data_IF_222194146484
#
_entry.id   IF_222194146484
#
_cell.length_a   1.000
_cell.length_b   1.000
_cell.length_c   1.000
_cell.angle_alpha   90.00
_cell.angle_beta   90.00
_cell.angle_gamma   90.00
#
_symmetry.space_group_name_H-M   'P 1'
#
loop_
_entity.id
_entity.type
_entity.pdbx_description
1 polymer ?
#
# COMPACT_ATOMS: atom_id res chain seq x y z
N UNK A 1 -8.14 39.51 38.65
CA UNK A 1 -7.29 38.88 37.10
C UNK A 1 -6.96 37.63 37.62
N UNK A 2 -7.68 36.73 37.32
CA UNK A 2 -7.66 35.21 37.30
C UNK A 2 -7.88 35.02 36.08
N UNK A 3 -8.82 34.99 35.04
CA UNK A 3 -9.73 34.46 34.45
C UNK A 3 -9.33 34.10 32.95
N UNK A 4 -8.49 35.36 32.67
CA UNK A 4 -7.27 35.61 31.63
C UNK A 4 -6.02 34.66 31.77
N UNK A 5 -5.68 33.87 33.23
CA UNK A 5 -4.85 32.64 32.49
C UNK A 5 -5.17 31.60 32.16
N UNK A 6 -6.29 30.85 32.84
CA UNK A 6 -7.49 29.82 32.56
C UNK A 6 -7.12 29.80 30.80
N UNK A 7 -7.58 31.08 29.84
CA UNK A 7 -7.64 31.26 28.86
C UNK A 7 -6.61 30.94 28.07
N UNK A 8 -5.49 30.99 28.26
CA UNK A 8 -4.00 30.99 27.77
C UNK A 8 -3.71 29.95 27.43
N UNK A 9 -3.83 28.46 28.73
CA UNK A 9 -3.62 27.21 28.12
C UNK A 9 -4.68 25.94 27.74
N UNK A 10 -5.64 26.93 27.23
CA UNK A 10 -6.47 26.24 26.77
C UNK A 10 -6.18 26.27 25.44
N UNK A 11 -5.86 27.60 24.49
CA UNK A 11 -5.52 27.59 23.07
C UNK A 11 -4.06 27.16 23.19
N UNK A 12 -3.13 27.26 23.96
CA UNK A 12 -2.02 26.24 23.89
C UNK A 12 -2.51 24.90 23.64
N UNK A 13 -3.40 24.30 24.58
CA UNK A 13 -3.73 22.59 24.28
C UNK A 13 -4.67 22.50 23.12
N UNK A 14 -5.01 23.74 22.77
CA UNK A 14 -5.89 23.22 21.56
C UNK A 14 -4.95 23.28 19.48
N UNK A 15 -3.78 24.44 20.45
CA UNK A 15 -2.54 24.04 19.13
C UNK A 15 -1.87 22.32 19.28
N UNK A 16 -1.83 22.49 20.47
CA UNK A 16 -1.09 20.91 20.07
C UNK A 16 -1.93 19.90 20.06
N UNK A 17 -3.49 19.80 19.72
CA UNK A 17 -4.21 18.93 19.40
C UNK A 17 -4.19 18.79 17.82
N UNK A 18 -3.78 20.14 17.43
CA UNK A 18 -4.33 20.16 16.11
C UNK A 18 -3.30 20.39 15.30
N UNK A 19 -1.74 20.45 16.19
CA UNK A 19 0.11 19.89 15.64
C UNK A 19 -0.32 18.24 15.42
N UNK A 20 -1.36 17.44 16.10
CA UNK A 20 -1.28 16.25 16.53
C UNK A 20 -1.94 15.73 14.56
N UNK A 21 -2.19 16.66 13.75
CA UNK A 21 -2.17 16.33 12.19
C UNK A 21 -0.56 15.84 12.13
N UNK A 22 -0.83 14.68 12.09
CA UNK A 22 0.77 13.60 11.86
C UNK A 22 0.78 13.91 10.23
N UNK A 23 1.77 14.78 9.52
CA UNK A 23 2.29 15.25 8.52
C UNK A 23 2.34 13.51 8.15
N UNK A 24 1.51 12.97 7.25
CA UNK A 24 2.39 11.28 6.74
C UNK A 24 3.47 11.84 6.52
N UNK A 25 4.52 11.56 6.88
CA UNK A 25 6.16 11.86 6.07
C UNK A 25 6.23 11.11 5.28
N UNK A 26 6.86 11.28 4.58
CA UNK A 26 7.46 11.03 2.91
C UNK A 26 6.18 10.51 2.31
N UNK A 27 5.52 11.63 1.33
CA UNK A 27 4.81 10.42 -0.34
C UNK A 27 5.90 10.05 -1.11
N UNK A 28 5.87 8.62 -0.75
CA UNK A 28 6.98 8.18 -1.41
C UNK A 28 5.62 7.94 -2.44
N UNK A 29 4.93 8.73 -3.82
CA UNK A 29 4.02 8.69 -4.39
C UNK A 29 4.21 7.28 -5.55
N UNK A 30 5.23 6.90 -5.66
CA UNK A 30 5.33 5.67 -6.69
C UNK A 30 4.95 4.34 -5.98
N UNK A 31 4.44 4.76 -5.04
CA UNK A 31 3.66 3.50 -4.11
C UNK A 31 1.87 3.43 -4.86
N UNK A 32 1.95 4.75 -5.18
CA UNK A 32 0.29 4.95 -5.55
C UNK A 32 -0.09 4.36 -6.53
N UNK A 33 -1.26 3.88 -6.59
CA UNK A 33 -1.97 3.36 -7.90
C UNK A 33 -2.45 1.66 -7.61
N UNK A 34 -2.69 1.15 -8.31
CA UNK A 34 -3.24 -0.38 -8.26
C UNK A 34 -2.04 -1.32 -8.40
N UNK A 35 -2.04 -1.89 -7.56
CA UNK A 35 -0.64 -3.26 -7.65
C UNK A 35 -1.61 -4.43 -7.97
N UNK A 36 -1.16 -5.67 -8.71
CA UNK A 36 -1.39 -6.79 -8.63
C UNK A 36 -0.79 -7.72 -8.45
N UNK A 37 -0.29 -8.85 -8.08
CA UNK A 37 -0.25 -10.26 -8.04
C UNK A 37 -0.48 -11.48 -8.18
N UNK A 38 0.02 -12.36 -8.24
CA UNK A 38 -0.75 -13.77 -8.57
C UNK A 38 0.33 -14.78 -7.01
N UNK A 39 -0.14 -15.40 -6.26
CA UNK A 39 0.48 -16.93 -5.74
C UNK A 39 -0.23 -18.09 -6.24
N UNK A 40 0.54 -18.83 -6.88
CA UNK A 40 0.06 -20.06 -7.34
C UNK A 40 -0.77 -19.62 -8.41
N UNK A 41 -1.37 -20.70 -9.23
CA UNK A 41 -2.09 -20.03 -10.56
C UNK A 41 -3.14 -20.15 -9.90
N UNK A 42 -4.13 -20.38 -8.73
CA UNK A 42 -5.29 -20.33 -7.95
C UNK A 42 -5.28 -18.97 -7.29
N UNK A 43 -4.43 -18.07 -6.83
CA UNK A 43 -4.30 -16.92 -5.80
C UNK A 43 -3.95 -15.63 -6.67
N UNK A 44 -5.05 -14.47 -5.96
CA UNK A 44 -4.92 -13.40 -6.66
C UNK A 44 -4.68 -12.17 -5.77
N UNK A 45 -3.57 -11.25 -5.54
CA UNK A 45 -3.74 -10.39 -4.77
C UNK A 45 -3.46 -8.85 -5.38
N UNK A 46 -4.15 -8.10 -4.82
CA UNK A 46 -4.46 -6.68 -5.75
C UNK A 46 -3.93 -5.34 -4.30
N UNK A 47 -3.13 -4.95 -4.51
CA UNK A 47 -3.13 -3.60 -3.47
C UNK A 47 -3.60 -2.21 -4.08
N UNK A 48 -4.38 -1.56 -3.83
CA UNK A 48 -4.62 -0.14 -4.35
C UNK A 48 -4.43 0.54 -3.28
N UNK A 49 -3.26 1.98 -3.77
CA UNK A 49 -2.74 2.83 -2.42
C UNK A 49 -3.44 4.17 -3.26
N UNK A 50 -4.16 4.88 -2.55
CA UNK A 50 -4.56 6.12 -2.72
C UNK A 50 -3.57 7.68 -2.94
N UNK A 51 -3.84 8.55 -3.47
CA UNK A 51 -2.96 9.67 -3.00
C UNK A 51 -3.63 10.42 -2.11
N UNK A 52 -4.68 10.37 -0.94
CA UNK A 52 -4.91 10.32 0.64
C UNK A 52 -4.76 9.91 1.47
N UNK A 53 -3.50 9.21 0.99
CA UNK A 53 -2.59 8.01 1.83
C UNK A 53 -3.90 6.90 2.69
N UNK A 54 -5.25 6.57 1.57
CA UNK A 54 -5.67 5.38 2.27
C UNK A 54 -5.11 3.88 1.24
N UNK A 55 -5.43 3.30 1.80
CA UNK A 55 -5.23 1.74 0.94
C UNK A 55 -6.15 1.15 1.02
N UNK A 56 -6.45 -0.61 0.26
CA UNK A 56 -7.05 -1.78 0.31
C UNK A 56 -6.07 -2.52 -0.35
N UNK A 57 -6.32 -3.60 0.33
CA UNK A 57 -5.60 -4.80 0.10
C UNK A 57 -6.77 -5.79 0.13
N UNK A 58 -6.51 -6.42 -1.09
CA UNK A 58 -7.62 -7.60 -1.54
C UNK A 58 -7.11 -8.73 -2.39
N UNK A 59 -7.31 -9.92 -1.53
CA UNK A 59 -6.74 -11.34 -1.86
C UNK A 59 -8.15 -12.02 -2.11
N UNK A 60 -8.09 -12.82 -3.61
CA UNK A 60 -8.50 -14.02 -3.61
C UNK A 60 -8.54 -15.26 -3.94
N UNK A 61 -8.58 -16.21 -3.13
CA UNK A 61 -8.38 -17.76 -3.73
C UNK A 61 -9.69 -17.94 -5.24
N UNK A 62 -8.98 -18.74 -6.39
CA UNK A 62 -10.32 -18.66 -7.44
C UNK A 62 -10.68 -20.51 -6.96
N UNK A 63 -10.22 -20.65 -6.49
CA UNK A 63 -10.74 -22.58 -5.94
C UNK A 63 -12.19 -22.86 -5.09
N UNK A 64 -11.99 -21.80 -3.96
CA UNK A 64 -13.19 -21.85 -3.25
C UNK A 64 -13.88 -20.52 -3.09
N UNK A 65 -13.58 -19.30 -3.34
CA UNK A 65 -14.44 -18.18 -3.12
C UNK A 65 -14.19 -17.32 -1.98
N UNK A 66 -13.22 -17.48 -1.48
CA UNK A 66 -12.30 -16.91 0.37
C UNK A 66 -11.87 -15.91 -0.55
N UNK A 67 -12.02 -15.05 -0.09
CA UNK A 67 -11.64 -13.90 -0.05
C UNK A 67 -11.50 -12.91 1.15
N UNK A 68 -10.19 -12.08 0.97
CA UNK A 68 -9.81 -11.25 2.50
C UNK A 68 -9.83 -9.67 1.78
N UNK A 69 -10.27 -9.19 2.56
CA UNK A 69 -10.36 -7.77 2.44
C UNK A 69 -10.35 -6.69 3.58
N UNK A 70 -9.09 -6.10 3.19
CA UNK A 70 -8.47 -5.34 4.27
C UNK A 70 -8.46 -3.23 3.76
N UNK A 71 -9.03 -2.61 4.72
CA UNK A 71 -9.26 -1.45 4.06
C UNK A 71 -8.36 -0.02 5.48
N UNK A 72 -7.30 0.84 5.09
CA UNK A 72 -7.10 1.52 6.54
C UNK A 72 -5.70 2.72 5.14
N UNK A 73 -5.54 3.28 6.28
CA UNK A 73 -4.63 4.27 6.05
C UNK A 73 -2.91 3.23 5.91
N UNK A 74 -2.43 3.95 4.39
CA UNK A 74 -1.52 3.17 4.07
C UNK A 74 -0.38 4.31 4.65
N UNK A 75 1.06 3.84 5.29
CA UNK A 75 1.97 4.49 5.37
C UNK A 75 3.26 3.50 5.39
N UNK A 76 3.93 3.86 4.77
CA UNK A 76 5.26 3.30 3.87
C UNK A 76 6.65 4.34 4.37
N UNK A 77 7.52 2.90 4.61
CA UNK A 77 8.89 3.34 5.61
C UNK A 77 9.63 2.46 4.63
N UNK A 78 11.05 2.62 4.76
CA UNK A 78 11.99 1.79 3.74
C UNK A 78 11.72 0.24 3.63
N UNK A 79 11.53 -0.52 4.86
CA UNK A 79 11.17 -1.61 4.58
C UNK A 79 9.59 -2.15 5.39
N UNK A 80 8.96 -0.79 5.31
CA UNK A 80 7.28 -1.74 5.33
C UNK A 80 6.70 -0.87 4.82
N UNK A 81 5.48 -1.64 4.48
CA UNK A 81 4.21 -1.21 4.37
C UNK A 81 3.00 -1.42 5.14
N UNK A 82 2.31 -0.45 5.40
CA UNK A 82 0.92 -0.62 6.73
C UNK A 82 -0.33 -0.65 5.83
N UNK A 83 -1.32 -1.10 6.09
CA UNK A 83 -2.52 -0.73 5.76
C UNK A 83 -3.71 -1.24 6.81
N UNK A 84 -4.18 0.56 7.98
CA UNK A 84 -4.49 0.08 8.85
C UNK A 84 -3.56 -0.83 9.95
N UNK A 85 -4.33 -1.97 10.69
CA UNK A 85 -3.60 -2.49 11.29
C UNK A 85 -2.73 -3.50 10.88
N UNK A 86 -2.40 -3.96 9.44
CA UNK A 86 -1.52 -4.89 8.70
C UNK A 86 -0.59 -4.32 8.31
N UNK A 87 0.55 -5.27 8.52
CA UNK A 87 1.83 -4.79 8.28
C UNK A 87 2.58 -5.53 6.94
N UNK A 88 3.47 -5.08 5.90
CA UNK A 88 3.83 -5.96 5.36
C UNK A 88 5.54 -5.54 4.97
N UNK A 89 6.54 -6.25 5.11
CA UNK A 89 7.88 -5.82 5.02
C UNK A 89 7.93 -5.68 3.18
N UNK A 90 8.64 -4.79 2.98
CA UNK A 90 9.25 -4.19 1.83
C UNK A 90 10.47 -4.51 1.64
N UNK A 91 10.73 -5.67 0.29
CA UNK A 91 12.65 -5.94 -0.23
C UNK A 91 13.11 -5.15 -0.34
N UNK A 92 12.27 -4.64 -1.48
CA UNK A 92 13.08 -3.43 -2.53
C UNK A 92 11.80 -2.11 -2.97
N UNK A 93 12.12 -1.08 -2.51
CA UNK A 93 10.82 -0.25 -3.37
C UNK A 93 10.72 -0.24 -5.13
N UNK A 94 9.82 -0.02 -5.25
CA UNK A 94 9.21 -0.05 -6.52
C UNK A 94 10.33 0.70 -7.78
N UNK A 95 10.66 0.19 -8.35
CA UNK A 95 11.40 0.17 -9.53
C UNK A 95 10.89 0.23 -11.05
N UNK A 96 11.16 0.97 -12.14
CA UNK A 96 10.76 0.61 -13.73
C UNK A 96 11.24 0.13 -14.00
N UNK A 97 10.37 -0.86 -14.78
CA UNK A 97 11.23 -2.10 -15.73
C UNK A 97 11.46 -1.31 -16.93
N UNK A 98 12.54 -1.92 -17.44
CA UNK A 98 13.11 -1.55 -18.53
C UNK A 98 12.81 -2.91 -19.77
N UNK A 99 11.96 -2.14 -20.53
CA UNK A 99 11.73 -3.08 -21.86
C UNK A 99 12.57 -3.24 -22.87
N UNK A 100 13.78 -4.01 -23.22
CA UNK A 100 14.42 -4.20 -24.23
C UNK A 100 13.70 -4.83 -25.74
N UNK A 101 13.02 -5.33 -25.59
CA UNK A 101 11.76 -6.08 -27.03
C UNK A 101 10.61 -6.08 -26.33
N UNK A 102 9.65 -6.41 -26.66
CA UNK A 102 8.10 -6.43 -26.99
C UNK A 102 7.70 -8.06 -25.74
N UNK A 103 8.96 -8.96 -25.96
CA UNK A 103 8.79 -9.98 -25.42
C UNK A 103 9.48 -9.72 -23.80
N UNK A 104 9.71 -9.11 -23.66
CA UNK A 104 9.55 -8.88 -22.13
C UNK A 104 8.96 -7.75 -21.35
N UNK A 105 7.80 -7.39 -22.47
CA UNK A 105 6.84 -6.85 -21.66
C UNK A 105 6.18 -7.71 -20.66
N UNK A 106 5.66 -7.14 -19.33
CA UNK A 106 4.74 -7.87 -18.69
C UNK A 106 3.31 -6.95 -19.07
N UNK A 107 2.39 -7.46 -19.14
CA UNK A 107 1.04 -7.52 -18.51
C UNK A 107 0.19 -7.46 -17.57
N UNK A 108 -0.42 -6.72 -17.44
CA UNK A 108 -1.38 -6.89 -15.89
C UNK A 108 -3.01 -7.21 -17.18
N UNK A 109 -3.93 -8.12 -16.67
CA UNK A 109 -5.08 -8.42 -17.21
C UNK A 109 -5.85 -8.19 -15.46
N UNK A 110 -6.34 -6.89 -16.34
CA UNK A 110 -7.91 -6.95 -15.14
C UNK A 110 -9.18 -6.66 -16.08
N UNK A 111 -9.94 -7.68 -15.11
CA UNK A 111 -11.33 -8.49 -15.78
C UNK A 111 -11.65 -8.19 -17.54
N UNK A 112 -11.03 -7.49 -18.52
CA UNK A 112 -11.05 -7.21 -19.68
C UNK A 112 -10.39 -6.25 -20.06
N UNK A 113 -9.77 -5.44 -19.25
CA UNK A 113 -8.75 -4.61 -20.10
C UNK A 113 -7.20 -5.07 -19.34
N UNK A 114 -6.18 -5.17 -20.63
CA UNK A 114 -5.07 -5.59 -20.44
C UNK A 114 -3.88 -4.67 -20.31
N UNK A 115 -3.48 -4.39 -19.32
CA UNK A 115 -2.77 -2.98 -19.37
C UNK A 115 -1.02 -3.26 -19.29
N UNK A 116 0.03 -2.45 -19.76
CA UNK A 116 1.18 -3.07 -19.50
C UNK A 116 1.56 -2.73 -18.23
N UNK A 117 2.36 -3.40 -17.70
CA UNK A 117 3.56 -3.06 -16.18
C UNK A 117 4.89 -2.48 -16.66
N UNK A 118 4.66 -1.21 -15.53
CA UNK A 118 5.56 -0.40 -15.95
C UNK A 118 6.61 -0.56 -14.74
N UNK A 119 6.39 -0.85 -13.38
CA UNK A 119 6.57 -0.91 -12.48
C UNK A 119 6.80 -2.99 -11.11
N UNK A 120 7.51 -3.01 -11.03
CA UNK A 120 7.72 -3.88 -10.06
C UNK A 120 8.21 -3.89 -8.78
N UNK A 121 7.49 -4.57 -7.74
CA UNK A 121 7.67 -4.63 -6.14
C UNK A 121 7.66 -5.92 -5.59
N UNK A 122 8.56 -6.64 -4.43
CA UNK A 122 8.33 -8.02 -4.71
C UNK A 122 7.77 -7.76 -2.78
N UNK A 123 6.98 -8.71 -2.27
CA UNK A 123 6.86 -8.92 -1.40
C UNK A 123 7.23 -10.39 -0.46
N UNK A 124 8.15 -10.12 0.39
CA UNK A 124 8.72 -11.14 1.06
C UNK A 124 8.19 -11.52 2.46
N UNK A 125 7.38 -10.60 3.26
CA UNK A 125 6.78 -10.97 4.73
C UNK A 125 5.80 -10.10 5.10
N UNK A 126 4.80 -10.40 5.97
CA UNK A 126 4.92 -11.55 5.93
C UNK A 126 4.12 -12.60 4.70
N UNK A 127 4.87 -13.27 4.34
CA UNK A 127 4.10 -14.46 3.43
C UNK A 127 3.12 -14.79 3.04
N UNK A 128 2.86 -14.44 2.29
CA UNK A 128 1.37 -14.81 2.16
C UNK A 128 0.92 -16.50 1.97
N UNK A 129 0.17 -16.30 2.92
CA UNK A 129 -0.12 -17.89 3.59
C UNK A 129 0.85 -18.18 4.30
N UNK A 130 1.93 -17.98 4.63
CA UNK A 130 2.93 -18.36 5.83
C UNK A 130 4.23 -19.03 4.87
N UNK A 131 3.88 -18.98 3.56
CA UNK A 131 5.21 -19.50 2.98
C UNK A 131 5.27 -18.87 1.42
N UNK A 132 5.04 -18.08 1.23
CA UNK A 132 4.71 -17.84 -0.31
C UNK A 132 4.75 -16.47 -0.55
N UNK A 133 6.09 -16.22 -1.01
CA UNK A 133 6.37 -15.03 -1.87
C UNK A 133 5.34 -14.37 -2.79
N UNK A 134 5.29 -12.95 -3.26
CA UNK A 134 4.44 -12.24 -4.30
C UNK A 134 5.16 -11.09 -5.19
N UNK A 135 5.28 -11.19 -5.93
CA UNK A 135 6.10 -10.33 -7.40
C UNK A 135 4.46 -9.20 -7.58
N UNK A 136 4.57 -7.96 -7.54
CA UNK A 136 3.58 -7.35 -7.69
C UNK A 136 3.53 -6.50 -9.02
N UNK A 137 2.86 -5.95 -9.71
CA UNK A 137 3.27 -5.11 -11.06
C UNK A 137 2.20 -4.20 -11.28
N UNK A 138 2.55 -2.99 -11.80
CA UNK A 138 2.23 -1.62 -11.79
C UNK A 138 2.28 -1.20 -13.46
#
# INVERSE_FOLDING_TARGET
MQLLVKSKYLIVLLLIIFSCKKKVENYNTDYIGSWSGSVRETVRVFINIYDDSHGNYYCMKTSDGDSEKIKGTVRVNKNRLSIGIHNFKIVSPPEKIIFNSKSDSVYIEEYYFRELATWKMTLINPLFYGSDEVTYYK
#
